data_IF_559487568181
#
_entry.id   IF_559487568181
#
_cell.length_a   1.000
_cell.length_b   1.000
_cell.length_c   1.000
_cell.angle_alpha   90.00
_cell.angle_beta   90.00
_cell.angle_gamma   90.00
#
_symmetry.space_group_name_H-M   'P 1'
#
loop_
_entity.id
_entity.type
_entity.pdbx_description
1 polymer ?
#
# COMPACT_ATOMS: atom_id res chain seq x y z
N UNK A 1 15.75 25.96 29.85
CA UNK A 1 17.22 26.77 28.62
C UNK A 1 16.18 27.03 27.62
N UNK A 2 16.13 28.01 26.75
CA UNK A 2 15.58 28.65 25.52
C UNK A 2 15.55 27.95 24.42
N UNK A 3 14.48 27.50 24.20
CA UNK A 3 14.50 26.69 22.61
C UNK A 3 15.28 27.43 21.49
N UNK A 4 16.25 27.28 21.10
CA UNK A 4 16.91 27.97 20.19
C UNK A 4 16.08 27.41 18.67
N UNK A 5 16.57 27.70 17.64
CA UNK A 5 15.82 27.23 16.52
C UNK A 5 16.50 26.25 16.06
N UNK A 6 16.21 25.40 15.41
CA UNK A 6 16.67 23.90 15.09
C UNK A 6 17.81 24.94 13.81
N UNK A 7 18.73 24.14 13.25
CA UNK A 7 19.56 24.18 12.18
C UNK A 7 19.00 24.30 11.40
N UNK A 8 19.19 25.12 10.46
CA UNK A 8 18.10 24.99 9.28
C UNK A 8 18.76 24.16 7.92
N UNK A 9 18.59 23.02 8.18
CA UNK A 9 18.95 22.20 7.05
C UNK A 9 18.40 22.46 5.70
N UNK A 10 18.84 22.27 4.50
CA UNK A 10 18.80 21.98 3.09
C UNK A 10 19.62 20.32 2.57
N UNK A 11 18.57 20.30 2.06
CA UNK A 11 19.24 18.93 1.35
C UNK A 11 19.76 19.18 -0.23
N UNK A 12 20.56 18.64 -0.99
CA UNK A 12 20.95 18.84 -2.12
C UNK A 12 21.14 17.03 -2.44
N UNK A 13 20.64 17.34 -3.52
CA UNK A 13 20.46 15.93 -4.73
C UNK A 13 21.52 15.82 -5.79
N UNK A 14 22.29 15.03 -5.21
CA UNK A 14 23.74 15.18 -6.11
C UNK A 14 23.61 13.50 -6.85
N UNK A 15 23.43 12.65 -6.16
CA UNK A 15 23.21 11.62 -5.69
C UNK A 15 21.49 10.66 -5.93
N UNK A 16 21.32 9.23 -6.39
CA UNK A 16 20.42 8.78 -5.77
C UNK A 16 20.19 8.00 -4.43
N UNK A 17 21.36 8.17 -4.24
CA UNK A 17 21.63 7.82 -2.39
C UNK A 17 21.12 9.13 -1.69
N UNK A 18 21.33 9.82 -2.11
CA UNK A 18 21.14 11.75 -1.52
C UNK A 18 19.12 11.31 -1.36
N UNK A 19 18.59 11.49 -2.65
CA UNK A 19 17.13 11.30 -2.59
C UNK A 19 16.53 10.40 -1.77
N UNK A 20 17.54 9.04 -1.52
CA UNK A 20 16.86 7.83 -0.99
C UNK A 20 17.06 8.29 0.64
N UNK A 21 18.37 8.41 0.71
CA UNK A 21 18.40 9.43 2.38
C UNK A 21 17.83 10.22 2.80
N UNK A 22 17.21 11.12 1.91
CA UNK A 22 16.18 12.30 2.11
C UNK A 22 14.78 11.26 2.26
N UNK A 23 14.50 10.25 1.44
CA UNK A 23 13.25 10.00 1.35
C UNK A 23 12.79 9.21 2.69
N UNK A 24 14.07 8.46 3.27
CA UNK A 24 14.29 7.64 4.51
C UNK A 24 13.99 8.48 5.83
N UNK A 25 14.69 9.88 5.54
CA UNK A 25 14.86 10.58 6.89
C UNK A 25 13.48 11.21 6.69
N UNK A 26 13.09 11.98 5.19
CA UNK A 26 11.51 13.34 5.79
C UNK A 26 10.35 12.12 5.68
N UNK A 27 10.16 11.21 5.13
CA UNK A 27 9.23 10.38 4.47
C UNK A 27 8.85 9.40 5.24
N UNK A 28 10.26 8.29 5.04
CA UNK A 28 9.70 6.73 5.76
C UNK A 28 10.11 6.82 7.31
N UNK A 29 10.83 7.12 7.93
CA UNK A 29 11.24 7.51 9.48
C UNK A 29 9.86 7.84 10.10
N UNK A 30 8.96 8.92 9.22
CA UNK A 30 8.41 9.84 10.03
C UNK A 30 6.95 8.68 10.08
N UNK A 31 6.67 8.00 8.94
CA UNK A 31 5.70 7.50 8.42
C UNK A 31 5.40 6.08 9.40
N UNK A 32 6.38 5.29 9.71
CA UNK A 32 6.78 4.52 10.19
C UNK A 32 6.42 4.13 11.98
N UNK A 33 7.07 5.10 12.21
CA UNK A 33 6.70 5.43 13.55
C UNK A 33 5.53 5.14 14.20
N UNK A 34 4.45 5.16 12.82
CA UNK A 34 3.29 4.89 13.31
C UNK A 34 2.73 3.18 13.01
N UNK A 35 3.56 2.68 12.45
CA UNK A 35 3.56 1.48 12.50
C UNK A 35 4.45 0.53 13.58
N UNK A 36 4.60 0.88 14.20
CA UNK A 36 5.95 0.31 15.23
C UNK A 36 5.61 -0.88 16.15
N UNK A 37 4.10 -1.07 16.03
CA UNK A 37 3.34 -2.08 17.36
C UNK A 37 2.42 -2.66 16.32
N UNK A 38 1.02 -2.11 15.27
CA UNK A 38 -0.25 -2.98 15.30
C UNK A 38 -0.09 -2.46 13.59
N UNK A 39 0.16 -3.41 12.92
CA UNK A 39 1.27 -4.12 12.91
C UNK A 39 3.07 -3.80 12.65
N UNK A 40 3.99 -4.18 13.15
CA UNK A 40 5.05 -3.62 12.91
C UNK A 40 5.87 -4.01 11.68
N UNK A 41 5.59 -2.46 10.71
CA UNK A 41 5.97 -2.40 9.74
C UNK A 41 8.13 -2.31 9.66
N UNK A 42 8.33 -3.28 9.01
CA UNK A 42 9.88 -2.92 9.03
C UNK A 42 10.14 -2.58 6.97
N UNK A 43 11.45 -1.67 7.19
CA UNK A 43 11.66 -1.31 5.58
C UNK A 43 12.52 -2.74 5.26
N UNK A 44 13.22 -2.65 3.95
CA UNK A 44 14.58 -3.78 3.83
C UNK A 44 15.11 -2.84 2.69
N UNK A 45 16.40 -1.99 2.75
CA UNK A 45 16.55 -1.88 1.45
C UNK A 45 17.40 -3.18 0.97
N UNK A 46 17.41 -3.02 -0.55
CA UNK A 46 18.13 -4.06 -1.51
C UNK A 46 18.28 -5.35 -1.46
N UNK A 47 17.10 -6.00 -1.02
CA UNK A 47 16.71 -7.30 -0.18
C UNK A 47 16.00 -7.97 -1.70
N UNK A 48 16.28 -9.43 -1.56
CA UNK A 48 15.79 -9.95 -2.14
C UNK A 48 14.15 -10.63 -1.75
N UNK A 49 13.04 -10.73 -2.09
CA UNK A 49 11.84 -11.48 -1.39
C UNK A 49 12.28 -12.18 -0.58
N UNK A 50 11.86 -12.46 0.79
CA UNK A 50 11.62 -13.81 1.30
C UNK A 50 10.52 -14.50 0.95
N UNK A 51 11.17 -14.46 -0.49
CA UNK A 51 10.31 -16.15 -1.38
C UNK A 51 11.18 -17.44 -1.39
N UNK A 52 11.04 -18.45 -1.55
CA UNK A 52 11.48 -19.90 -1.82
C UNK A 52 12.54 -19.45 -3.57
N UNK A 53 11.93 -18.68 -4.50
CA UNK A 53 12.15 -18.20 -6.06
C UNK A 53 13.04 -17.19 -5.58
N UNK A 54 14.02 -17.45 -6.11
CA UNK A 54 14.84 -16.52 -6.75
C UNK A 54 15.07 -15.36 -7.45
N UNK A 55 14.69 -14.50 -7.16
CA UNK A 55 13.99 -13.17 -8.14
C UNK A 55 15.35 -12.41 -8.32
N UNK A 56 16.43 -12.63 -9.23
CA UNK A 56 17.57 -11.76 -9.64
C UNK A 56 17.59 -10.16 -9.62
N UNK A 57 16.06 -9.59 -9.71
CA UNK A 57 16.01 -7.85 -9.19
C UNK A 57 15.69 -7.50 -8.23
N UNK A 58 17.04 -6.81 -7.58
CA UNK A 58 16.87 -6.51 -6.32
C UNK A 58 15.75 -4.64 -6.61
N UNK A 59 15.10 -4.94 -5.68
CA UNK A 59 14.33 -3.36 -5.31
C UNK A 59 14.92 -2.43 -4.14
N UNK A 60 15.11 -1.36 -4.11
CA UNK A 60 15.60 0.04 -3.61
C UNK A 60 14.95 -0.65 -2.03
N UNK A 61 13.55 -0.82 -1.84
CA UNK A 61 12.58 -0.79 -0.93
C UNK A 61 11.40 -1.69 -0.78
N UNK A 62 11.70 -2.57 0.24
CA UNK A 62 10.24 -3.15 0.76
C UNK A 62 9.60 -3.39 2.05
N UNK A 63 8.63 -2.78 2.03
CA UNK A 63 8.23 -2.92 3.32
C UNK A 63 7.03 -4.02 3.68
N UNK A 64 7.43 -4.89 4.98
CA UNK A 64 6.77 -5.90 5.30
C UNK A 64 6.11 -6.03 6.68
N UNK A 65 5.82 -7.00 7.21
CA UNK A 65 5.13 -7.19 8.30
C UNK A 65 5.43 -8.66 8.35
N UNK A 66 5.48 -9.03 9.74
CA UNK A 66 5.62 -10.49 10.04
C UNK A 66 4.45 -11.07 10.97
N UNK A 67 3.82 -12.02 10.38
CA UNK A 67 2.57 -12.95 10.89
C UNK A 67 2.50 -14.39 11.00
N UNK A 68 2.14 -14.99 11.96
CA UNK A 68 2.38 -16.42 11.77
C UNK A 68 3.82 -16.81 11.14
N UNK A 69 4.92 -16.34 11.72
CA UNK A 69 6.23 -17.07 11.01
C UNK A 69 6.59 -16.23 9.43
N UNK A 70 5.80 -15.86 8.67
CA UNK A 70 6.32 -15.61 7.64
C UNK A 70 5.96 -13.94 7.62
N UNK A 71 7.17 -13.19 6.71
CA UNK A 71 7.04 -12.30 5.91
C UNK A 71 6.06 -11.57 4.96
N UNK A 72 4.97 -10.83 5.05
CA UNK A 72 4.08 -10.38 4.39
C UNK A 72 4.20 -8.81 3.64
N UNK A 73 4.20 -8.91 2.13
CA UNK A 73 4.91 -7.17 1.40
C UNK A 73 3.87 -6.25 1.58
N UNK A 74 4.02 -5.21 1.92
CA UNK A 74 2.95 -4.22 1.90
C UNK A 74 2.94 -3.42 0.84
N UNK A 75 4.29 -2.26 0.71
CA UNK A 75 5.07 -2.06 -0.44
C UNK A 75 5.95 -2.22 -1.36
N UNK A 76 6.07 -2.12 -2.33
CA UNK A 76 7.73 -1.99 -3.12
C UNK A 76 7.88 -0.94 -3.47
N UNK A 77 9.21 -0.64 -3.74
CA UNK A 77 9.23 0.86 -4.83
C UNK A 77 10.97 1.48 -4.60
N UNK A 78 11.33 1.80 -5.40
CA UNK A 78 12.37 2.42 -5.87
C UNK A 78 12.83 3.83 -6.02
N UNK A 79 14.15 3.70 -5.69
CA UNK A 79 14.72 5.24 -6.11
C UNK A 79 15.32 5.87 -7.27
N UNK A 80 14.97 6.99 -7.61
CA UNK A 80 15.87 7.49 -9.35
C UNK A 80 15.97 8.90 -8.76
N UNK A 81 16.55 8.83 -10.05
CA UNK A 81 17.44 11.09 -9.99
C UNK A 81 16.64 11.39 -10.80
N UNK A 82 15.60 12.44 -11.22
CA UNK A 82 14.91 13.12 -11.94
C UNK A 82 14.49 12.42 -13.48
N UNK A 83 14.05 11.27 -12.35
CA UNK A 83 13.32 10.44 -13.91
C UNK A 83 12.05 11.10 -14.10
N UNK A 84 11.26 11.02 -13.53
CA UNK A 84 10.04 10.93 -13.54
C UNK A 84 9.04 12.59 -14.31
N UNK A 85 8.63 11.87 -15.42
CA UNK A 85 7.70 13.59 -16.43
C UNK A 85 6.34 13.71 -15.14
N UNK A 86 6.30 14.18 -14.67
CA UNK A 86 4.92 14.50 -13.93
C UNK A 86 3.85 14.82 -14.48
N UNK A 87 4.20 15.45 -15.57
CA UNK A 87 2.97 15.93 -16.71
C UNK A 87 2.14 14.74 -17.57
N UNK A 88 3.27 13.85 -17.67
CA UNK A 88 3.03 12.93 -18.94
C UNK A 88 1.72 11.83 -17.62
N UNK A 89 2.69 11.16 -16.31
CA UNK A 89 1.85 10.41 -15.55
C UNK A 89 0.54 10.95 -15.08
N UNK A 90 0.37 12.60 -14.74
CA UNK A 90 -1.32 13.02 -14.43
C UNK A 90 -2.11 13.00 -15.56
N UNK A 91 -1.48 12.91 -16.71
CA UNK A 91 -2.40 13.08 -17.85
C UNK A 91 -2.95 11.12 -18.35
N UNK A 92 -2.26 10.14 -17.38
CA UNK A 92 -2.69 9.04 -17.60
C UNK A 92 -1.97 8.23 -19.16
N UNK A 93 -0.99 8.73 -19.40
CA UNK A 93 -0.71 8.40 -20.95
C UNK A 93 1.36 8.22 -20.81
N UNK A 94 1.71 8.01 -20.08
CA UNK A 94 3.26 6.80 -19.93
C UNK A 94 3.58 6.64 -21.16
N UNK A 95 2.56 6.07 -22.06
CA UNK A 95 3.33 5.40 -23.07
C UNK A 95 3.63 6.82 -24.17
N UNK A 96 3.34 8.15 -24.17
CA UNK A 96 3.96 9.00 -24.70
C UNK A 96 5.32 9.40 -24.94
N UNK A 97 6.27 8.84 -23.84
CA UNK A 97 7.67 8.73 -24.13
C UNK A 97 8.34 7.54 -23.67
N UNK A 98 9.17 7.33 -24.56
CA UNK A 98 9.26 6.16 -24.43
C UNK A 98 10.34 5.68 -23.12
N UNK A 99 10.80 6.65 -22.44
CA UNK A 99 11.52 6.57 -20.99
C UNK A 99 10.54 6.26 -20.09
N UNK A 100 9.39 6.87 -19.72
CA UNK A 100 8.29 7.00 -18.92
C UNK A 100 7.42 5.61 -19.14
N UNK A 101 7.81 5.05 -20.53
CA UNK A 101 7.08 3.67 -20.95
C UNK A 101 8.08 2.61 -20.06
N UNK A 102 9.23 2.78 -20.65
CA UNK A 102 10.34 2.15 -19.41
C UNK A 102 9.83 1.64 -18.31
N UNK A 103 9.86 2.90 -17.87
CA UNK A 103 9.62 3.09 -15.92
C UNK A 103 8.29 2.56 -15.88
N UNK A 104 6.79 2.46 -16.51
CA UNK A 104 5.96 2.31 -16.45
C UNK A 104 5.94 0.73 -16.34
N UNK A 105 6.51 -0.24 -17.22
CA UNK A 105 6.78 -1.35 -17.48
C UNK A 105 7.43 -1.85 -16.45
N UNK A 106 8.91 -1.40 -15.50
CA UNK A 106 9.63 -2.17 -14.52
C UNK A 106 8.93 -1.80 -13.28
N UNK A 107 7.66 -0.49 -13.04
CA UNK A 107 7.36 -0.42 -11.78
C UNK A 107 5.98 -1.76 -11.81
N UNK A 108 5.55 -2.06 -13.18
CA UNK A 108 4.82 -3.09 -13.30
C UNK A 108 5.33 -4.34 -12.96
N UNK A 109 6.37 -4.97 -13.42
CA UNK A 109 7.79 -6.19 -13.24
C UNK A 109 7.41 -5.69 -11.97
N UNK A 110 7.77 -5.25 -11.36
CA UNK A 110 8.09 -5.31 -9.41
C UNK A 110 6.89 -5.37 -8.98
N UNK A 111 5.89 -4.97 -9.44
CA UNK A 111 4.36 -5.25 -8.79
C UNK A 111 4.24 -7.10 -9.48
N UNK A 112 4.07 -7.36 -10.33
CA UNK A 112 4.16 -8.45 -10.28
C UNK A 112 4.80 -9.60 -9.81
N UNK A 113 6.61 -9.33 -9.83
CA UNK A 113 7.60 -10.30 -9.24
C UNK A 113 7.08 -10.03 -7.22
N UNK A 114 7.25 -8.99 -7.40
CA UNK A 114 6.73 -9.18 -6.04
C UNK A 114 5.41 -9.63 -5.42
N UNK A 115 4.28 -9.59 -5.88
CA UNK A 115 3.04 -10.30 -6.09
C UNK A 115 2.36 -9.02 -4.95
N UNK A 116 2.90 -7.90 -5.10
CA UNK A 116 2.34 -6.43 -4.33
C UNK A 116 2.01 -5.21 -5.25
N UNK A 117 0.71 -5.19 -4.98
CA UNK A 117 -0.20 -4.27 -5.62
C UNK A 117 -0.17 -2.68 -5.62
N UNK A 118 0.69 -2.47 -4.71
CA UNK A 118 1.27 -1.00 -3.92
C UNK A 118 2.74 -0.82 -4.58
N UNK A 119 2.80 -0.25 -5.60
CA UNK A 119 4.13 -0.16 -5.95
C UNK A 119 4.73 1.71 -5.83
N UNK A 120 5.28 2.12 -5.38
CA UNK A 120 6.04 3.95 -5.34
C UNK A 120 7.37 4.00 -5.95
N UNK A 121 7.56 4.85 -6.43
CA UNK A 121 8.85 5.43 -7.40
C UNK A 121 9.35 6.76 -6.68
N UNK A 122 10.54 7.23 -6.03
CA UNK A 122 10.43 8.47 -5.33
C UNK A 122 12.07 9.10 -6.42
N UNK A 123 11.82 10.02 -7.06
CA UNK A 123 13.46 10.32 -7.93
C UNK A 123 14.00 11.31 -7.75
N UNK A 124 13.77 11.81 -6.28
CA UNK A 124 13.93 13.33 -5.88
C UNK A 124 13.21 14.70 -6.10
N UNK A 125 12.10 14.73 -6.72
CA UNK A 125 11.22 15.55 -7.43
C UNK A 125 9.80 15.72 -7.07
N UNK A 126 9.27 14.53 -7.15
CA UNK A 126 8.18 13.62 -7.57
C UNK A 126 8.10 12.41 -6.96
N UNK A 127 6.75 12.16 -6.09
CA UNK A 127 6.62 10.69 -5.74
C UNK A 127 5.62 10.38 -6.31
N UNK A 128 5.84 9.18 -6.75
CA UNK A 128 4.82 8.15 -7.88
C UNK A 128 4.38 7.17 -7.08
N UNK A 129 3.18 7.55 -6.70
CA UNK A 129 2.78 6.00 -6.05
C UNK A 129 1.39 5.47 -7.07
N UNK A 130 1.55 3.99 -6.84
CA UNK A 130 0.66 3.56 -7.98
C UNK A 130 -0.27 1.78 -7.47
N UNK A 131 -1.44 2.10 -7.73
CA UNK A 131 -1.88 0.89 -6.94
C UNK A 131 -2.69 -0.06 -7.82
N UNK A 132 -2.53 -1.28 -8.28
CA UNK A 132 -2.50 -2.10 -9.33
C UNK A 132 -4.01 -2.85 -9.12
N UNK A 133 -5.74 -2.52 -9.41
CA UNK A 133 -6.39 -2.97 -9.24
C UNK A 133 -6.84 -4.22 -9.93
N UNK A 134 -5.82 -5.43 -9.71
CA UNK A 134 -5.61 -6.87 -9.90
C UNK A 134 -7.00 -7.68 -8.97
N UNK A 135 -7.84 -8.50 -9.89
CA UNK A 135 -8.66 -9.23 -8.90
C UNK A 135 -8.04 -10.60 -8.43
N UNK A 136 -6.75 -11.27 -9.45
CA UNK A 136 -5.80 -11.88 -9.07
C UNK A 136 -4.45 -11.54 -8.87
N UNK A 137 -3.45 -12.36 -8.49
CA UNK A 137 -2.09 -11.77 -8.35
C UNK A 137 -1.76 -11.92 -10.33
N UNK A 138 -2.73 -13.02 -11.02
CA UNK A 138 -1.96 -12.79 -12.19
C UNK A 138 -2.34 -11.73 -13.30
N UNK A 139 -3.47 -11.05 -12.57
CA UNK A 139 -3.71 -9.74 -13.35
C UNK A 139 -2.99 -8.91 -13.24
N UNK A 140 -2.16 -8.73 -12.54
CA UNK A 140 -0.74 -7.89 -11.89
C UNK A 140 0.07 -7.31 -13.62
N UNK A 141 -0.06 -8.76 -14.44
CA UNK A 141 0.70 -8.33 -16.07
C UNK A 141 -0.27 -8.29 -16.76
N UNK A 142 -1.56 -7.70 -16.83
CA UNK A 142 -2.27 -7.68 -17.85
C UNK A 142 -2.21 -6.02 -18.25
N UNK A 143 -2.21 -5.54 -19.30
CA UNK A 143 -2.31 -4.10 -19.95
C UNK A 143 -3.59 -3.79 -19.27
N UNK A 144 -4.84 -4.29 -19.33
CA UNK A 144 -6.26 -3.82 -19.03
C UNK A 144 -6.05 -3.92 -17.87
N UNK A 145 -5.24 -4.54 -16.25
CA UNK A 145 -5.23 -4.04 -15.16
C UNK A 145 -4.99 -2.47 -14.89
N UNK A 146 -6.40 -1.54 -14.64
CA UNK A 146 -6.57 -0.16 -13.87
C UNK A 146 -5.44 -0.35 -12.77
N UNK A 147 -5.70 0.92 -12.93
CA UNK A 147 -3.92 1.39 -12.25
C UNK A 147 -4.67 2.52 -11.39
N UNK A 148 -4.91 2.88 -10.46
CA UNK A 148 -4.73 4.18 -9.38
C UNK A 148 -3.05 4.78 -9.55
N UNK A 149 -3.27 6.44 -9.69
CA UNK A 149 -1.92 6.60 -9.94
C UNK A 149 -1.65 8.19 -9.49
N UNK A 150 -1.18 8.29 -8.49
CA UNK A 150 -0.63 9.50 -7.66
C UNK A 150 0.36 9.87 -8.01
N UNK A 151 0.73 11.59 -8.38
CA UNK A 151 1.62 12.26 -8.86
C UNK A 151 1.63 13.55 -7.95
N UNK A 152 2.55 12.79 -7.22
CA UNK A 152 2.79 14.00 -5.92
C UNK A 152 4.11 14.84 -6.19
N UNK A 153 4.40 16.27 -6.31
CA UNK A 153 5.59 16.77 -6.62
C UNK A 153 6.15 17.34 -5.17
N UNK A 154 7.44 17.18 -4.87
CA UNK A 154 8.01 17.75 -3.64
C UNK A 154 8.15 18.90 -3.53
N UNK A 155 6.76 19.61 -3.08
CA UNK A 155 7.18 20.86 -2.90
C UNK A 155 7.87 21.56 -1.56
N UNK A 156 7.79 22.31 -0.90
CA UNK A 156 7.94 22.93 0.58
C UNK A 156 7.94 22.28 2.07
N UNK A 157 7.12 21.43 1.44
CA UNK A 157 6.66 20.41 2.41
C UNK A 157 6.69 18.66 2.48
N UNK A 158 7.05 18.20 3.13
CA UNK A 158 6.87 16.87 2.80
C UNK A 158 5.75 16.03 3.40
N UNK A 159 4.62 16.83 4.15
CA UNK A 159 3.33 16.67 4.48
C UNK A 159 2.58 15.86 3.47
N UNK A 160 1.97 16.46 2.29
CA UNK A 160 1.71 15.42 1.33
C UNK A 160 2.57 14.08 0.87
N UNK A 161 3.54 14.09 0.70
CA UNK A 161 4.36 12.74 0.52
C UNK A 161 3.78 11.76 1.79
N UNK A 162 4.07 12.53 2.99
CA UNK A 162 4.11 11.44 4.44
C UNK A 162 2.94 10.74 4.29
N UNK A 163 1.52 12.13 3.94
CA UNK A 163 0.36 11.28 4.08
C UNK A 163 -0.15 10.20 3.01
N UNK A 164 0.18 10.50 1.76
CA UNK A 164 0.20 10.07 0.48
C UNK A 164 0.95 8.35 1.06
N UNK A 165 2.21 8.60 1.38
CA UNK A 165 2.74 7.04 1.64
C UNK A 165 2.19 6.41 2.52
N UNK A 166 2.05 6.80 3.87
CA UNK A 166 0.98 6.31 5.02
C UNK A 166 -0.38 5.52 4.59
N UNK A 167 -0.92 6.50 3.62
CA UNK A 167 -2.26 5.43 2.84
C UNK A 167 -1.77 4.39 1.84
N UNK A 168 -0.60 4.03 1.79
CA UNK A 168 -0.52 3.40 0.36
C UNK A 168 0.08 2.24 1.18
N UNK A 169 0.90 2.27 2.71
CA UNK A 169 0.94 1.14 3.14
C UNK A 169 -0.14 0.67 4.06
N UNK A 170 -0.94 1.85 4.46
CA UNK A 170 -2.28 1.39 5.51
C UNK A 170 -3.54 0.95 4.18
N UNK A 171 -3.28 0.24 2.96
CA UNK A 171 -3.66 -0.02 1.91
C UNK A 171 -3.01 -1.39 1.61
N UNK A 172 -1.71 -1.81 1.80
CA UNK A 172 -1.19 -2.68 1.28
C UNK A 172 -1.60 -3.55 3.25
N UNK A 173 -1.77 -2.90 3.88
CA UNK A 173 -1.83 -3.67 5.14
C UNK A 173 -3.72 -4.62 5.09
N UNK A 174 -4.46 -3.74 4.69
CA UNK A 174 -5.82 -3.98 4.38
C UNK A 174 -6.25 -5.15 3.78
N UNK A 175 -5.37 -5.10 2.59
CA UNK A 175 -5.15 -6.15 1.82
C UNK A 175 -4.73 -7.59 2.19
N UNK A 176 -3.86 -7.24 3.11
CA UNK A 176 -3.08 -8.21 4.04
C UNK A 176 -4.09 -8.68 4.93
N UNK A 177 -4.42 -7.90 5.92
CA UNK A 177 -5.38 -8.12 6.91
C UNK A 177 -6.83 -9.02 6.05
N UNK A 178 -7.25 -9.16 5.37
CA UNK A 178 -8.25 -9.72 4.50
C UNK A 178 -7.30 -10.78 4.23
N UNK A 179 -6.54 -11.13 3.77
CA UNK A 179 -5.79 -12.57 3.59
C UNK A 179 -5.23 -13.75 4.67
N UNK A 180 -5.28 -12.50 5.60
CA UNK A 180 -5.18 -13.58 7.36
C UNK A 180 -6.54 -13.68 8.19
N UNK A 181 -7.38 -13.09 7.31
CA UNK A 181 -9.08 -13.86 7.46
C UNK A 181 -9.27 -15.06 7.99
N UNK A 182 -9.94 -15.81 8.99
CA UNK A 182 -10.76 -16.96 9.14
C UNK A 182 -11.54 -16.93 8.24
N UNK A 183 -12.37 -18.56 7.67
CA UNK A 183 -14.01 -17.92 7.12
C UNK A 183 -14.59 -17.47 7.78
N UNK A 184 -15.80 -16.65 7.28
CA UNK A 184 -16.37 -15.69 8.18
C UNK A 184 -18.02 -15.61 7.12
N UNK A 185 -18.74 -14.81 8.17
CA UNK A 185 -20.21 -15.24 7.34
C UNK A 185 -20.71 -13.19 7.10
N UNK A 186 -21.41 -12.88 7.04
CA UNK A 186 -21.88 -11.49 6.99
C UNK A 186 -23.29 -11.89 6.57
N UNK A 187 -24.81 -11.46 7.33
CA UNK A 187 -25.97 -11.71 7.13
C UNK A 187 -25.96 -12.99 6.67
N UNK A 188 -25.76 -13.95 7.29
CA UNK A 188 -25.66 -15.66 6.81
C UNK A 188 -24.85 -15.97 5.13
N UNK A 189 -24.55 -14.63 4.57
CA UNK A 189 -23.81 -14.91 3.52
C UNK A 189 -22.39 -15.49 3.50
N UNK A 190 -21.47 -16.38 2.77
CA UNK A 190 -20.22 -16.51 2.67
C UNK A 190 -19.72 -15.85 1.53
N UNK A 191 -18.41 -15.29 1.58
CA UNK A 191 -17.80 -14.45 0.42
C UNK A 191 -17.51 -15.49 -0.76
N UNK A 192 -17.34 -14.90 -1.98
CA UNK A 192 -17.82 -15.97 -3.00
C UNK A 192 -16.01 -16.25 -3.42
N UNK A 193 -15.29 -14.62 -2.97
CA UNK A 193 -13.93 -14.41 -3.29
C UNK A 193 -13.33 -13.02 -2.67
N UNK A 194 -12.00 -12.85 -2.81
CA UNK A 194 -11.66 -11.63 -2.41
C UNK A 194 -10.61 -11.57 -3.52
N UNK A 195 -11.09 -9.85 -3.73
CA UNK A 195 -10.29 -8.87 -4.58
C UNK A 195 -8.51 -9.15 -4.41
N UNK A 196 -7.78 -9.35 -4.63
CA UNK A 196 -6.19 -9.63 -4.55
C UNK A 196 -5.72 -8.33 -4.23
N UNK A 197 -6.11 -6.73 -4.74
CA UNK A 197 -5.60 -5.62 -4.33
C UNK A 197 -5.80 -5.40 -3.01
N UNK A 198 -7.10 -5.10 -3.17
CA UNK A 198 -7.49 -4.86 -1.31
C UNK A 198 -7.90 -5.63 -0.23
N UNK A 199 -8.51 -6.69 -0.45
CA UNK A 199 -9.05 -7.89 0.22
C UNK A 199 -10.35 -7.47 0.52
N UNK A 200 -10.89 -7.41 -0.73
CA UNK A 200 -12.41 -6.52 -0.32
C UNK A 200 -13.08 -7.83 -0.81
N UNK A 201 -14.03 -8.43 -0.04
CA UNK A 201 -15.01 -9.88 -0.71
C UNK A 201 -15.58 -9.15 -1.57
N UNK A 202 -15.83 -10.35 -2.53
CA UNK A 202 -16.79 -10.57 -3.39
C UNK A 202 -17.86 -11.30 -3.14
N UNK A 203 -19.10 -11.30 -3.54
CA UNK A 203 -20.09 -12.05 -3.07
C UNK A 203 -20.77 -12.43 -4.22
N UNK A 204 -20.88 -13.48 -4.03
CA UNK A 204 -22.33 -14.54 -4.93
C UNK A 204 -23.57 -14.01 -4.62
N UNK A 205 -24.66 -13.82 -5.41
CA UNK A 205 -26.36 -13.42 -4.84
C UNK A 205 -26.98 -13.83 -6.22
N UNK A 206 -27.56 -14.79 -6.12
CA UNK A 206 -28.47 -15.20 -7.31
C UNK A 206 -27.96 -14.94 -8.54
N UNK A 207 -26.67 -15.49 -8.58
CA UNK A 207 -26.12 -16.05 -9.75
C UNK A 207 -25.20 -14.94 -10.14
N UNK A 208 -25.02 -13.54 -9.41
CA UNK A 208 -24.25 -12.35 -9.82
C UNK A 208 -23.52 -11.98 -8.82
N UNK A 209 -22.27 -11.82 -9.59
CA UNK A 209 -20.97 -11.13 -8.61
C UNK A 209 -21.11 -9.90 -8.00
N UNK A 210 -21.00 -9.60 -7.24
CA UNK A 210 -21.00 -7.91 -6.82
C UNK A 210 -19.91 -8.03 -5.46
N UNK A 211 -19.24 -6.72 -5.26
CA UNK A 211 -18.38 -6.29 -4.39
C UNK A 211 -19.19 -5.51 -3.30
N UNK A 212 -20.35 -4.98 -3.45
CA UNK A 212 -21.01 -4.56 -2.38
C UNK A 212 -22.18 -5.58 -1.90
N UNK A 213 -22.14 -5.82 -0.18
CA UNK A 213 -23.00 -6.76 -0.09
C UNK A 213 -24.20 -6.69 -0.35
N UNK A 214 -25.05 -7.78 -0.60
CA UNK A 214 -26.54 -7.92 -1.10
C UNK A 214 -27.68 -8.07 -0.19
N UNK A 215 -27.49 -7.84 1.03
CA UNK A 215 -28.15 -7.76 2.45
C UNK A 215 -27.97 -6.32 2.60
N UNK A 216 -26.98 -5.45 2.17
CA UNK A 216 -27.02 -4.10 2.69
C UNK A 216 -25.94 -3.61 3.90
N UNK A 217 -25.11 -4.82 4.15
CA UNK A 217 -24.26 -4.60 5.09
C UNK A 217 -22.79 -3.53 4.38
N UNK A 218 -22.25 -2.90 5.08
CA UNK A 218 -21.19 -2.20 4.83
C UNK A 218 -20.16 -2.36 5.97
N UNK A 219 -19.11 -3.01 4.81
CA UNK A 219 -17.60 -3.54 5.66
C UNK A 219 -16.92 -1.92 6.04
N UNK A 220 -16.62 -1.77 7.75
CA UNK A 220 -16.16 -1.43 8.32
C UNK A 220 -14.83 -1.34 9.17
N UNK A 221 -13.69 -0.55 9.89
CA UNK A 221 -12.77 -0.93 10.63
C UNK A 221 -13.64 -0.77 12.38
N UNK A 222 -13.51 -1.52 13.17
CA UNK A 222 -13.90 -1.56 14.74
C UNK A 222 -12.81 -0.61 15.04
N UNK A 223 -13.39 0.50 15.43
CA UNK A 223 -12.14 1.38 15.66
C UNK A 223 -11.01 1.28 17.58
N UNK A 224 -11.93 0.14 18.23
CA UNK A 224 -11.31 -0.36 19.06
C UNK A 224 -10.19 -1.14 18.78
N UNK A 225 -10.44 -2.24 17.77
CA UNK A 225 -9.72 -3.19 18.10
C UNK A 225 -8.88 -3.61 16.40
N UNK A 226 -9.26 -2.75 15.40
CA UNK A 226 -8.78 -2.54 14.27
C UNK A 226 -9.13 -3.62 13.01
N UNK A 227 -10.10 -4.36 14.22
CA UNK A 227 -10.80 -5.25 13.16
C UNK A 227 -11.18 -4.87 11.79
N UNK A 228 -11.69 -6.04 11.02
CA UNK A 228 -12.13 -5.57 10.03
C UNK A 228 -13.91 -6.04 10.21
N UNK A 229 -15.16 -5.31 9.87
CA UNK A 229 -16.73 -5.49 10.55
C UNK A 229 -17.33 -5.09 9.70
N UNK A 230 -18.50 -6.04 9.85
CA UNK A 230 -20.10 -5.34 8.41
C UNK A 230 -20.77 -5.14 9.64
N UNK A 231 -21.43 -3.62 9.26
CA UNK A 231 -22.66 -3.64 9.64
C UNK A 231 -23.57 -3.26 8.96
N UNK A 232 -25.07 -3.53 9.59
CA UNK A 232 -26.08 -3.22 8.73
C UNK A 232 -26.85 -1.96 8.41
N UNK A 233 -26.70 -1.70 10.10
CA UNK A 233 -27.48 -0.15 10.39
C UNK A 233 -26.58 0.17 11.64
N UNK A 234 -25.99 1.44 11.31
CA UNK A 234 -24.91 1.97 12.32
C UNK A 234 -25.57 2.31 13.62
N UNK A 235 -26.99 2.36 13.86
CA UNK A 235 -27.74 2.44 15.20
C UNK A 235 -28.24 0.94 15.84
N UNK A 236 -28.01 -0.07 14.98
CA UNK A 236 -28.32 -1.28 15.71
C UNK A 236 -27.71 -1.83 17.07
N UNK A 237 -26.39 -1.44 16.59
CA UNK A 237 -25.26 -2.26 17.30
C UNK A 237 -24.76 -3.79 16.77
N UNK A 238 -25.39 -4.08 16.18
CA UNK A 238 -25.06 -5.95 15.63
C UNK A 238 -24.11 -5.18 14.40
N UNK A 239 -22.59 -5.85 14.94
CA UNK A 239 -21.62 -6.10 13.98
C UNK A 239 -21.28 -7.16 13.96
N UNK A 240 -21.01 -8.09 12.91
CA UNK A 240 -20.40 -9.05 12.38
C UNK A 240 -18.79 -8.95 11.84
N UNK A 241 -18.18 -10.20 12.44
CA UNK A 241 -16.45 -10.13 12.52
C UNK A 241 -16.16 -10.74 11.21
N UNK A 242 -15.32 -9.64 10.19
CA UNK A 242 -14.84 -10.64 9.23
C UNK A 242 -13.32 -10.70 9.65
N UNK A 243 -12.93 -10.40 10.39
CA UNK A 243 -11.30 -10.42 11.22
C UNK A 243 -11.11 -10.69 12.84
N UNK A 244 -10.26 -10.85 13.21
CA UNK A 244 -9.83 -10.84 15.07
C UNK A 244 -9.43 -9.35 15.24
N UNK A 245 -9.29 -8.87 16.13
CA UNK A 245 -8.51 -8.09 16.54
C UNK A 245 -7.46 -8.29 16.14
N UNK A 246 -6.58 -7.03 16.23
CA UNK A 246 -5.25 -6.91 15.82
C UNK A 246 -4.73 -5.88 16.94
N UNK A 247 -5.20 -5.09 17.22
CA UNK A 247 -4.40 -4.49 18.35
C UNK A 247 -5.06 -4.53 20.03
N UNK A 248 -4.45 -4.48 20.82
CA UNK A 248 -5.06 -4.37 22.21
C UNK A 248 -6.24 -2.91 22.40
N UNK A 249 -6.65 -3.34 23.43
CA UNK A 249 -7.71 -2.37 23.94
C UNK A 249 -6.59 -1.45 24.61
N UNK A 250 -6.30 -0.50 24.20
CA UNK A 250 -5.68 0.65 25.39
C UNK A 250 -6.16 0.54 26.71
N UNK A 251 -6.42 0.29 27.70
CA UNK A 251 -7.16 0.60 29.27
C UNK A 251 -6.37 1.89 29.28
N UNK A 252 -7.95 2.76 28.98
CA UNK A 252 -7.33 4.35 29.16
C UNK A 252 -7.35 4.74 30.84
#
# INVERSE_FOLDING_TARGET
QPAEPSNSRKWRFETEADCENWFNTEIVNVVLSAWNRYPSILQSSHNKLPSEENIPENIDSIFTFKSQGAKRVLAVGEIKRNLIKHTIWQRGNPSSSASQKKLSQELRGYAHKYQCPRVFCFDGAVLLLLQFRAEKAEDLEKESCPVDCWVLPMEQTACPLRSAFYRLLSQGWRRCQAELAAPFTAGGLTPHSREFFNGLPVWKHEGKKTRSHPLGYQRSVHAATGALIWIRNENEGEVEWETNAFWEQIEA
#
